data_IF_195531467907
#
_entry.id   IF_195531467907
#
_cell.length_a   1.000
_cell.length_b   1.000
_cell.length_c   1.000
_cell.angle_alpha   90.00
_cell.angle_beta   90.00
_cell.angle_gamma   90.00
#
_symmetry.space_group_name_H-M   'P 1'
#
loop_
_entity.id
_entity.type
_entity.pdbx_description
1 polymer ?
#
# COMPACT_ATOMS: atom_id res chain seq x y z
N UNK A 1 3.56 -18.17 84.40
CA UNK A 1 2.27 -19.08 85.06
C UNK A 1 2.51 -19.96 83.37
N UNK A 2 2.39 -20.77 83.71
CA UNK A 2 2.27 -22.03 82.76
C UNK A 2 1.23 -22.81 82.85
N UNK A 3 -0.13 -22.87 81.92
CA UNK A 3 -0.94 -23.51 81.92
C UNK A 3 -0.79 -24.92 80.97
N UNK A 4 -0.67 -25.89 81.16
CA UNK A 4 -0.68 -27.25 80.68
C UNK A 4 -2.60 -27.39 80.60
N UNK A 5 -2.89 -27.68 78.96
CA UNK A 5 -4.30 -28.04 78.60
C UNK A 5 -4.19 -29.64 78.30
N UNK A 6 -4.57 -30.54 79.34
CA UNK A 6 -4.36 -32.09 78.98
C UNK A 6 -5.58 -32.09 77.64
N UNK A 7 -4.65 -33.09 76.76
CA UNK A 7 -5.45 -33.27 75.81
C UNK A 7 -6.19 -34.40 76.29
N UNK A 8 -7.11 -34.87 76.17
CA UNK A 8 -8.23 -35.81 76.40
C UNK A 8 -8.09 -37.13 75.05
N UNK A 9 -7.44 -37.96 74.91
CA UNK A 9 -7.17 -39.29 74.22
C UNK A 9 -8.44 -39.77 74.06
N UNK A 10 -8.97 -39.24 72.45
CA UNK A 10 -10.44 -40.01 72.10
C UNK A 10 -9.92 -41.11 71.49
N UNK A 11 -10.21 -42.37 71.34
CA UNK A 11 -10.34 -43.54 70.75
C UNK A 11 -10.61 -43.21 69.24
N UNK A 12 -9.68 -43.34 68.09
CA UNK A 12 -10.01 -42.90 66.59
C UNK A 12 -11.10 -44.01 66.22
N UNK A 13 -12.14 -43.58 65.33
CA UNK A 13 -12.68 -44.33 64.66
C UNK A 13 -11.70 -45.39 63.64
N UNK A 14 -12.14 -46.78 64.17
CA UNK A 14 -12.02 -47.54 62.97
C UNK A 14 -12.56 -47.64 61.57
N UNK A 15 -11.50 -47.00 61.08
CA UNK A 15 -11.91 -46.52 59.20
C UNK A 15 -12.13 -48.18 58.74
N UNK A 16 -13.03 -48.28 58.15
CA UNK A 16 -12.89 -49.47 57.14
C UNK A 16 -12.33 -49.37 56.34
N UNK A 17 -12.02 -50.89 56.80
CA UNK A 17 -10.93 -51.24 55.43
C UNK A 17 -11.32 -51.30 54.21
N UNK A 18 -11.05 -50.34 53.26
CA UNK A 18 -11.46 -50.51 51.49
C UNK A 18 -10.62 -51.56 51.23
N UNK A 19 -11.08 -52.71 51.00
CA UNK A 19 -11.13 -53.89 50.01
C UNK A 19 -11.27 -53.12 48.99
N UNK A 20 -10.00 -52.72 48.09
CA UNK A 20 -9.62 -53.17 46.77
C UNK A 20 -10.21 -54.24 45.97
N UNK A 21 -11.36 -54.65 45.74
CA UNK A 21 -11.71 -55.62 44.95
C UNK A 21 -11.07 -55.43 43.45
N UNK A 22 -9.93 -56.61 43.41
CA UNK A 22 -9.45 -56.19 42.20
C UNK A 22 -10.21 -57.57 41.43
N UNK A 23 -11.21 -56.87 40.58
CA UNK A 23 -11.94 -56.72 39.32
C UNK A 23 -11.08 -56.47 38.60
N UNK A 24 -9.88 -57.44 38.11
CA UNK A 24 -9.06 -57.56 36.92
C UNK A 24 -9.83 -58.64 36.09
N UNK A 25 -11.08 -58.06 35.29
CA UNK A 25 -10.92 -58.97 34.18
C UNK A 25 -9.93 -59.02 33.16
N UNK A 26 -8.68 -60.06 33.41
CA UNK A 26 -7.77 -59.60 33.16
C UNK A 26 -7.98 -59.53 30.69
N UNK A 27 -8.07 -58.39 30.25
CA UNK A 27 -8.20 -58.45 28.57
C UNK A 27 -7.34 -59.09 28.59
N UNK A 28 -7.83 -60.19 27.90
CA UNK A 28 -6.86 -61.44 27.10
C UNK A 28 -6.27 -60.61 25.84
N UNK A 29 -4.50 -61.10 25.53
CA UNK A 29 -3.79 -59.99 25.11
C UNK A 29 -3.92 -60.08 23.96
N UNK A 30 -4.95 -60.98 23.20
CA UNK A 30 -6.05 -61.37 22.27
C UNK A 30 -6.67 -59.58 22.15
N UNK A 31 -7.14 -59.34 22.60
CA UNK A 31 -8.62 -58.34 22.42
C UNK A 31 -7.05 -56.78 22.92
N UNK A 32 -6.28 -56.82 24.06
CA UNK A 32 -5.61 -55.80 23.54
C UNK A 32 -4.99 -55.76 22.13
N UNK A 33 -4.53 -56.27 21.42
CA UNK A 33 -3.87 -56.65 20.21
C UNK A 33 -5.07 -56.45 19.33
N UNK A 34 -5.81 -56.58 19.44
CA UNK A 34 -7.33 -56.22 18.35
C UNK A 34 -7.36 -54.74 18.21
N UNK A 35 -7.45 -54.19 19.96
CA UNK A 35 -7.83 -52.73 19.77
C UNK A 35 -6.68 -52.16 19.28
N UNK A 36 -5.41 -52.85 19.49
CA UNK A 36 -4.27 -51.82 19.28
C UNK A 36 -4.36 -51.93 17.35
N UNK A 37 -4.41 -52.50 16.84
CA UNK A 37 -4.61 -52.89 15.15
C UNK A 37 -5.96 -52.08 14.71
N UNK A 38 -6.78 -52.02 15.37
CA UNK A 38 -8.19 -50.85 15.52
C UNK A 38 -7.28 -49.85 15.07
N UNK A 39 -6.51 -49.34 16.30
CA UNK A 39 -6.39 -47.71 16.62
C UNK A 39 -5.25 -47.74 15.52
N UNK A 40 -4.70 -48.77 14.97
CA UNK A 40 -3.65 -48.46 13.88
C UNK A 40 -3.93 -48.40 12.39
N UNK A 41 -5.08 -48.55 12.20
CA UNK A 41 -6.03 -49.27 10.96
C UNK A 41 -6.66 -47.41 10.96
N UNK A 42 -7.26 -46.95 12.23
CA UNK A 42 -7.44 -46.06 12.11
C UNK A 42 -6.82 -44.89 11.99
N UNK A 43 -5.77 -44.94 12.59
CA UNK A 43 -4.68 -43.89 12.45
C UNK A 43 -3.95 -43.95 10.99
N UNK A 44 -3.72 -44.79 10.37
CA UNK A 44 -3.46 -45.38 8.57
C UNK A 44 -4.48 -44.61 7.91
N UNK A 45 -5.67 -44.69 8.15
CA UNK A 45 -7.14 -44.07 7.42
C UNK A 45 -6.44 -42.81 7.25
N UNK A 46 -6.67 -42.07 9.13
CA UNK A 46 -6.28 -40.69 8.77
C UNK A 46 -5.43 -40.18 7.91
N UNK A 47 -4.07 -41.04 7.91
CA UNK A 47 -3.03 -40.39 7.41
C UNK A 47 -3.13 -40.46 5.64
N UNK A 48 -3.83 -41.57 5.77
CA UNK A 48 -4.18 -41.40 3.70
C UNK A 48 -4.77 -40.31 3.51
N UNK A 49 -6.23 -39.85 4.66
CA UNK A 49 -7.00 -39.00 4.41
C UNK A 49 -6.17 -37.53 4.04
N UNK A 50 -5.23 -37.43 5.19
CA UNK A 50 -4.81 -35.96 5.19
C UNK A 50 -3.34 -36.16 4.28
N UNK A 51 -2.91 -37.11 3.37
CA UNK A 51 -2.27 -36.86 2.22
C UNK A 51 -3.37 -36.75 1.15
N UNK A 52 -4.07 -37.54 1.04
CA UNK A 52 -5.33 -36.96 -0.19
C UNK A 52 -5.55 -35.66 -0.05
N UNK A 53 -5.77 -35.24 0.94
CA UNK A 53 -6.22 -33.84 1.07
C UNK A 53 -4.98 -32.88 0.62
N UNK A 54 -3.73 -33.04 1.73
CA UNK A 54 -3.01 -32.48 0.90
C UNK A 54 -2.16 -32.44 -0.58
N UNK A 55 -2.82 -33.59 -1.48
CA UNK A 55 -2.44 -33.22 -2.68
C UNK A 55 -3.49 -32.94 -3.62
N UNK A 56 -4.52 -32.26 -3.11
CA UNK A 56 -5.89 -32.02 -3.81
C UNK A 56 -5.23 -30.65 -4.10
N UNK A 57 -5.29 -30.06 -5.77
CA UNK A 57 -4.42 -28.75 -5.80
C UNK A 57 -5.56 -27.79 -5.88
N UNK A 58 -6.80 -28.21 -5.49
CA UNK A 58 -7.74 -26.96 -4.84
C UNK A 58 -7.67 -26.28 -3.59
N UNK A 59 -7.17 -27.00 -2.41
CA UNK A 59 -6.85 -26.71 -1.34
C UNK A 59 -5.15 -26.12 -1.39
N UNK A 60 -4.51 -26.75 -1.95
CA UNK A 60 -3.60 -25.98 -2.25
C UNK A 60 -3.75 -24.42 -2.89
N UNK A 61 -4.54 -24.37 -4.05
CA UNK A 61 -4.68 -22.75 -4.99
C UNK A 61 -5.41 -22.27 -3.64
N UNK A 62 -6.52 -22.41 -2.65
CA UNK A 62 -7.19 -21.56 -1.73
C UNK A 62 -5.91 -21.33 -0.21
N UNK A 63 -4.62 -22.30 -0.24
CA UNK A 63 -3.78 -22.01 1.01
C UNK A 63 -3.12 -20.85 0.54
N UNK A 64 -2.98 -21.02 -0.76
CA UNK A 64 -2.18 -19.77 -1.80
C UNK A 64 -2.65 -18.91 -2.02
N UNK A 65 -3.61 -18.45 -2.31
CA UNK A 65 -4.57 -17.31 -2.04
C UNK A 65 -4.97 -16.52 -0.44
N UNK A 66 -5.13 -17.45 0.25
CA UNK A 66 -4.97 -16.83 2.19
C UNK A 66 -3.39 -16.81 2.19
N UNK A 67 -2.08 -16.73 2.07
CA UNK A 67 -1.39 -16.62 1.77
C UNK A 67 -0.67 -15.59 0.83
N UNK A 68 -1.48 -14.73 0.19
CA UNK A 68 -0.64 -13.91 -0.93
C UNK A 68 -1.79 -12.81 -0.89
N UNK A 69 -1.30 -11.33 -0.96
CA UNK A 69 -1.70 -9.96 -0.78
C UNK A 69 -0.85 -9.54 -1.92
N UNK A 70 -2.28 -8.84 -2.54
CA UNK A 70 -1.73 -8.14 -3.76
C UNK A 70 -1.97 -6.52 -3.47
N UNK A 71 -0.56 -5.49 -4.11
CA UNK A 71 -0.85 -4.51 -3.74
C UNK A 71 -0.54 -4.24 -4.85
N UNK A 72 -1.73 -3.42 -5.26
CA UNK A 72 -1.57 -2.28 -6.78
C UNK A 72 -0.81 -1.06 -6.42
N UNK A 73 0.27 -0.68 -7.65
CA UNK A 73 1.01 0.23 -7.45
C UNK A 73 -0.08 1.40 -8.49
N UNK A 74 0.30 2.47 -8.02
CA UNK A 74 -0.35 3.62 -8.34
C UNK A 74 -0.31 3.45 -10.52
N UNK A 75 -1.06 3.29 -10.94
CA UNK A 75 -1.57 3.59 -12.56
C UNK A 75 -0.06 4.77 -12.88
N UNK A 76 0.60 3.98 -14.14
CA UNK A 76 1.56 4.69 -14.78
C UNK A 76 0.33 5.89 -16.03
N UNK A 77 1.07 7.24 -15.66
CA UNK A 77 -0.10 7.91 -16.54
C UNK A 77 1.26 8.64 -17.26
N UNK A 78 0.91 8.99 -18.66
CA UNK A 78 1.59 9.61 -19.75
C UNK A 78 2.04 11.04 -19.28
N UNK A 79 3.05 11.84 -19.82
CA UNK A 79 3.38 12.48 -19.15
C UNK A 79 3.52 13.59 -20.00
N UNK A 80 3.05 15.02 -19.84
CA UNK A 80 3.50 16.17 -20.74
C UNK A 80 5.17 16.73 -20.91
N UNK A 81 4.87 16.83 -21.96
CA UNK A 81 6.46 16.93 -22.71
C UNK A 81 6.32 18.60 -23.59
N UNK A 82 7.53 19.56 -23.05
CA UNK A 82 7.48 20.63 -23.58
C UNK A 82 7.91 20.59 -25.34
N UNK A 83 8.19 21.84 -25.84
CA UNK A 83 8.49 21.42 -27.36
C UNK A 83 10.01 21.22 -27.93
N UNK A 84 10.89 20.92 -26.67
CA UNK A 84 12.06 20.63 -26.83
C UNK A 84 11.87 18.92 -25.92
N UNK A 85 10.78 17.91 -26.14
CA UNK A 85 10.68 16.83 -25.31
C UNK A 85 11.53 16.70 -24.23
N UNK A 86 11.17 17.95 -22.96
CA UNK A 86 11.70 17.41 -21.86
C UNK A 86 10.45 17.99 -21.11
N UNK A 87 10.42 17.02 -20.16
CA UNK A 87 9.23 16.55 -18.76
C UNK A 87 8.79 18.03 -18.50
N UNK A 88 7.36 18.41 -18.67
CA UNK A 88 6.60 19.56 -17.56
C UNK A 88 6.00 18.98 -16.64
N UNK A 89 5.71 17.71 -16.42
CA UNK A 89 5.10 17.10 -15.59
C UNK A 89 5.78 15.47 -15.02
N UNK A 90 5.78 14.79 -13.81
CA UNK A 90 6.41 13.57 -13.25
C UNK A 90 7.92 14.04 -13.36
N UNK A 91 8.33 15.22 -12.85
CA UNK A 91 9.85 15.27 -12.91
C UNK A 91 10.39 15.02 -11.67
N UNK A 92 9.70 14.32 -10.51
CA UNK A 92 10.33 13.73 -9.23
C UNK A 92 10.56 12.80 -9.09
N UNK A 93 11.33 12.62 -9.16
CA UNK A 93 11.32 11.09 -8.80
C UNK A 93 11.13 10.56 -7.36
N UNK A 94 10.35 9.54 -7.52
CA UNK A 94 9.96 8.87 -6.31
C UNK A 94 9.87 7.16 -6.19
N UNK A 95 9.58 6.29 -5.22
CA UNK A 95 10.06 5.16 -4.98
C UNK A 95 8.65 4.86 -4.34
N UNK A 96 7.97 3.32 -4.62
CA UNK A 96 7.08 2.63 -3.96
C UNK A 96 7.48 1.96 -3.22
N UNK A 97 7.68 1.08 -2.48
CA UNK A 97 8.02 0.47 -1.11
C UNK A 97 6.58 -0.16 -0.72
N UNK A 98 7.69 -1.31 -0.49
CA UNK A 98 6.29 -2.39 0.36
C UNK A 98 7.06 -2.41 1.59
N UNK A 99 5.68 -2.19 2.90
CA UNK A 99 6.36 -2.22 3.66
C UNK A 99 5.53 -3.36 4.88
N UNK A 100 6.19 -3.96 5.29
CA UNK A 100 5.83 -5.15 6.00
C UNK A 100 5.31 -5.20 7.57
N UNK A 101 4.61 -5.68 7.96
CA UNK A 101 4.18 -5.46 10.13
C UNK A 101 5.57 -6.26 10.25
N UNK A 102 5.88 -5.64 11.48
CA UNK A 102 7.07 -6.46 12.39
C UNK A 102 8.65 -5.86 11.59
N UNK A 103 8.79 -5.52 10.48
CA UNK A 103 10.08 -4.69 10.00
C UNK A 103 10.77 -3.56 11.07
N UNK A 104 11.87 -4.14 10.89
CA UNK A 104 12.66 -2.73 11.98
C UNK A 104 13.16 -1.26 11.31
N UNK A 105 12.51 -1.29 10.09
CA UNK A 105 13.44 -0.51 9.32
C UNK A 105 11.93 1.05 9.12
N UNK A 106 11.23 1.09 9.89
CA UNK A 106 9.97 2.10 10.62
C UNK A 106 10.69 3.19 10.37
N UNK A 107 11.72 3.85 11.49
CA UNK A 107 12.52 4.78 11.49
C UNK A 107 13.07 5.67 10.47
N UNK A 108 13.75 4.48 9.34
CA UNK A 108 14.68 4.95 8.57
C UNK A 108 13.48 5.58 7.41
N UNK A 109 12.17 4.70 7.01
CA UNK A 109 11.27 5.29 6.20
C UNK A 109 10.92 6.49 6.74
N UNK A 110 10.81 6.72 7.43
CA UNK A 110 9.62 8.20 8.39
C UNK A 110 10.59 8.76 7.81
N UNK A 111 12.27 9.14 7.55
CA UNK A 111 13.23 10.29 7.26
C UNK A 111 12.72 10.40 5.98
N UNK A 112 12.16 9.36 5.19
CA UNK A 112 12.73 9.39 3.79
C UNK A 112 11.36 9.38 2.70
N UNK A 113 10.43 9.94 3.99
CA UNK A 113 8.84 10.09 3.47
C UNK A 113 8.26 11.70 3.91
N UNK A 114 7.12 11.91 3.06
CA UNK A 114 6.38 12.87 3.40
C UNK A 114 5.57 13.04 4.50
N UNK A 115 5.06 14.42 5.48
CA UNK A 115 3.90 14.43 6.46
C UNK A 115 2.87 13.11 5.83
N UNK A 116 2.42 12.85 4.92
CA UNK A 116 1.42 12.03 4.46
C UNK A 116 1.90 10.64 4.83
N UNK A 117 3.15 10.17 4.78
CA UNK A 117 3.53 8.91 4.54
C UNK A 117 4.28 8.86 5.68
N UNK A 118 4.51 9.79 6.46
CA UNK A 118 4.72 9.37 8.09
C UNK A 118 3.59 9.46 8.90
N UNK A 119 2.18 9.84 8.21
CA UNK A 119 1.31 9.97 9.07
C UNK A 119 0.18 8.33 8.90
N UNK A 120 0.81 7.49 7.44
CA UNK A 120 0.32 6.20 7.19
C UNK A 120 1.19 5.27 7.75
N UNK A 121 2.44 5.70 7.91
CA UNK A 121 3.28 4.61 8.93
C UNK A 121 2.74 5.12 10.47
N UNK A 122 2.67 5.89 11.11
CA UNK A 122 1.72 5.73 12.19
C UNK A 122 0.60 5.08 12.29
N UNK A 123 -0.27 5.57 11.68
CA UNK A 123 -1.10 4.25 11.73
C UNK A 123 -1.07 3.23 11.01
N UNK A 124 -0.34 2.54 10.42
CA UNK A 124 0.11 1.15 9.87
C UNK A 124 0.71 0.73 11.06
N UNK A 125 0.97 0.93 12.44
CA UNK A 125 2.30 0.38 13.07
C UNK A 125 1.28 -1.01 13.46
N UNK A 126 -0.18 -0.77 13.55
CA UNK A 126 -1.13 -2.00 14.51
C UNK A 126 -1.50 -2.80 13.21
N UNK A 127 -1.06 -2.50 11.97
CA UNK A 127 -1.54 -3.80 11.48
C UNK A 127 -1.25 -4.87 11.00
N UNK A 128 -1.70 -5.79 10.81
CA UNK A 128 -1.31 -7.33 9.96
C UNK A 128 -1.15 -7.27 8.70
N UNK A 129 -1.27 -6.21 8.06
CA UNK A 129 -1.48 -6.60 6.04
C UNK A 129 -0.02 -5.48 5.80
N UNK A 130 0.58 -6.13 4.65
CA UNK A 130 1.36 -5.36 4.28
C UNK A 130 0.62 -3.86 3.42
N UNK A 131 1.68 -3.13 2.93
CA UNK A 131 1.12 -1.73 2.76
C UNK A 131 2.31 -0.86 1.75
N UNK A 132 1.45 -0.33 1.04
CA UNK A 132 2.61 0.43 -0.01
C UNK A 132 2.73 1.94 0.99
N UNK A 133 4.38 2.33 1.04
CA UNK A 133 4.99 3.42 1.02
C UNK A 133 5.53 4.41 -0.22
N UNK A 134 5.26 5.60 -0.21
CA UNK A 134 5.91 6.68 -0.78
C UNK A 134 7.08 7.00 -0.33
N UNK A 135 8.55 6.85 -0.90
CA UNK A 135 9.44 7.53 -0.34
C UNK A 135 10.16 8.60 -1.60
N UNK A 136 11.45 9.16 -0.77
CA UNK A 136 11.91 9.96 -1.69
C UNK A 136 13.25 9.74 -1.71
N UNK A 137 13.84 8.95 -0.96
CA UNK A 137 14.87 8.23 -0.98
C UNK A 137 15.19 6.80 -1.95
N UNK A 138 16.14 6.75 -2.83
CA UNK A 138 16.68 5.81 -3.30
C UNK A 138 16.71 4.09 -2.15
N UNK A 139 15.74 2.93 -2.29
CA UNK A 139 15.34 2.35 -1.02
C UNK A 139 16.31 1.33 -1.03
N UNK A 140 17.24 1.62 -2.12
CA UNK A 140 18.37 -0.13 -1.89
C UNK A 140 19.36 0.39 -0.93
N UNK A 141 19.50 1.73 -0.58
CA UNK A 141 20.44 2.46 0.30
C UNK A 141 19.85 2.18 1.71
N UNK A 142 18.79 1.53 1.70
CA UNK A 142 18.11 0.97 2.95
C UNK A 142 18.23 0.07 2.96
N UNK A 143 18.63 -1.12 1.83
CA UNK A 143 18.19 -2.36 1.78
C UNK A 143 16.68 -3.14 1.24
N UNK A 144 15.82 -2.38 1.07
CA UNK A 144 14.72 -2.35 0.53
C UNK A 144 14.30 -2.20 -1.29
N UNK A 145 13.71 -2.77 -1.51
CA UNK A 145 12.79 -3.45 -2.85
C UNK A 145 12.08 -2.16 -2.94
N UNK A 146 12.62 -1.25 -3.86
CA UNK A 146 11.63 -0.21 -4.69
C UNK A 146 11.30 -0.29 -5.69
N UNK A 147 9.98 0.28 -6.32
CA UNK A 147 9.40 0.38 -7.48
C UNK A 147 9.23 1.84 -7.56
N UNK A 148 10.16 1.93 -8.68
CA UNK A 148 10.43 3.65 -9.06
C UNK A 148 8.54 4.23 -9.83
N UNK A 149 8.57 5.57 -9.40
CA UNK A 149 7.67 6.19 -9.90
C UNK A 149 7.58 7.48 -9.87
N UNK A 150 6.32 8.03 -10.67
CA UNK A 150 6.88 10.13 -10.51
C UNK A 150 5.92 10.50 -9.86
N UNK A 151 6.33 11.93 -9.17
CA UNK A 151 5.10 12.69 -8.51
C UNK A 151 4.52 13.77 -9.84
N UNK A 152 3.13 13.52 -9.90
CA UNK A 152 2.78 13.83 -11.04
C UNK A 152 2.81 15.59 -11.49
N UNK A 153 3.50 16.50 -10.25
CA UNK A 153 3.48 17.84 -10.09
C UNK A 153 4.44 17.85 -9.39
N UNK A 154 5.20 18.53 -9.85
CA UNK A 154 6.65 19.52 -8.95
C UNK A 154 6.13 20.05 -8.06
N UNK A 155 7.09 20.81 -7.00
CA UNK A 155 6.62 21.54 -5.61
C UNK A 155 6.53 23.07 -6.30
N UNK A 156 6.95 23.12 -7.37
CA UNK A 156 6.57 24.26 -8.18
C UNK A 156 5.74 24.27 -9.65
N UNK A 157 4.43 23.61 -9.75
CA UNK A 157 4.34 23.15 -10.89
C UNK A 157 3.97 24.28 -11.96
N UNK A 158 4.65 24.22 -12.98
CA UNK A 158 4.57 25.28 -14.53
C UNK A 158 3.41 24.80 -14.98
N UNK A 159 2.69 25.86 -15.80
CA UNK A 159 1.51 25.57 -16.96
C UNK A 159 -0.09 25.09 -15.81
N UNK A 160 -0.17 25.54 -14.61
CA UNK A 160 -0.98 24.63 -13.43
C UNK A 160 -2.38 24.92 -14.26
N UNK A 161 -3.14 26.14 -14.89
CA UNK A 161 -4.47 26.10 -15.37
C UNK A 161 -4.33 25.57 -16.58
N UNK A 162 -3.36 25.51 -17.46
CA UNK A 162 -3.34 24.96 -18.54
C UNK A 162 -3.52 23.24 -18.32
N UNK A 163 -2.52 22.80 -18.08
CA UNK A 163 -2.65 21.36 -17.68
C UNK A 163 -3.39 21.29 -16.26
N UNK A 164 -3.90 21.63 -15.75
CA UNK A 164 -4.96 21.56 -14.79
C UNK A 164 -4.55 19.92 -13.67
N UNK A 165 -5.54 19.36 -13.02
CA UNK A 165 -5.15 18.51 -11.75
C UNK A 165 -6.28 18.00 -12.27
N UNK A 166 -5.88 16.20 -11.33
CA UNK A 166 -6.41 14.92 -11.15
C UNK A 166 -7.26 15.11 -10.33
N UNK A 167 -8.00 14.22 -10.37
CA UNK A 167 -9.33 13.82 -9.22
C UNK A 167 -8.01 12.57 -8.20
N UNK A 168 -9.39 12.86 -6.93
CA UNK A 168 -8.64 11.80 -5.91
C UNK A 168 -8.69 10.68 -6.73
N UNK A 169 -9.28 10.13 -7.89
CA UNK A 169 -9.06 8.70 -8.43
C UNK A 169 -7.90 8.39 -9.33
N UNK A 170 -7.32 9.83 -9.91
CA UNK A 170 -5.85 9.44 -10.61
C UNK A 170 -6.39 9.87 -12.36
N UNK A 171 -8.18 10.55 -12.55
CA UNK A 171 -8.50 10.88 -13.78
C UNK A 171 -8.11 12.27 -13.76
N UNK A 172 -7.92 12.84 -14.86
CA UNK A 172 -8.20 14.32 -15.20
C UNK A 172 -9.78 15.11 -14.93
N UNK A 173 -9.39 16.01 -14.42
CA UNK A 173 -10.61 16.95 -13.28
C UNK A 173 -10.52 18.26 -14.60
N UNK A 174 -9.32 18.76 -14.62
CA UNK A 174 -9.34 19.68 -15.40
C UNK A 174 -8.47 20.24 -16.41
N UNK A 175 -8.39 21.17 -17.47
CA UNK A 175 -7.16 21.26 -18.34
C UNK A 175 -7.08 20.62 -19.21
N UNK A 176 -5.92 19.78 -19.19
CA UNK A 176 -5.03 19.62 -20.30
C UNK A 176 -5.08 17.88 -19.72
N UNK A 177 -5.32 17.84 -18.79
CA UNK A 177 -5.01 16.46 -18.06
C UNK A 177 -6.97 15.91 -18.05
N UNK A 178 -7.96 16.34 -18.19
CA UNK A 178 -9.01 16.44 -18.64
C UNK A 178 -9.54 16.27 -20.38
N UNK A 179 -8.78 16.95 -20.94
CA UNK A 179 -9.34 16.88 -22.29
C UNK A 179 -8.55 15.58 -22.61
N UNK A 180 -7.16 15.01 -22.26
CA UNK A 180 -6.02 14.08 -22.82
C UNK A 180 -6.17 12.77 -21.94
N UNK A 181 -7.39 12.74 -20.84
CA UNK A 181 -7.43 11.85 -19.93
C UNK A 181 -7.32 10.40 -20.49
N UNK A 182 -7.92 10.17 -21.84
CA UNK A 182 -8.01 8.73 -22.04
C UNK A 182 -6.44 8.46 -22.95
N UNK A 183 -5.92 9.52 -23.38
CA UNK A 183 -4.51 9.17 -24.13
C UNK A 183 -3.22 9.26 -22.79
N UNK A 184 -3.66 9.61 -21.75
CA UNK A 184 -2.99 9.72 -20.85
C UNK A 184 -2.52 8.82 -20.02
N UNK A 185 -4.02 8.72 -19.57
CA UNK A 185 -4.23 7.25 -18.60
C UNK A 185 -4.22 5.57 -19.68
N UNK A 186 -4.24 5.97 -20.79
CA UNK A 186 -4.22 4.54 -21.62
C UNK A 186 -5.45 3.71 -21.52
N UNK A 187 -5.01 2.45 -20.86
CA UNK A 187 -6.16 1.33 -20.52
C UNK A 187 -6.82 1.49 -19.02
N UNK A 188 -5.68 2.25 -18.14
CA UNK A 188 -6.14 2.88 -16.78
C UNK A 188 -5.42 1.14 -15.62
N UNK A 189 -4.99 0.38 -16.64
CA UNK A 189 -4.39 -0.92 -16.06
C UNK A 189 -3.54 -0.72 -14.94
N UNK A 190 -3.46 -1.46 -13.77
CA UNK A 190 -2.39 -1.11 -12.48
C UNK A 190 -1.59 -1.94 -12.37
N UNK A 191 -0.24 -1.90 -12.88
CA UNK A 191 0.52 -3.35 -11.99
C UNK A 191 0.52 -3.34 -10.88
N UNK A 192 0.78 -4.68 -10.32
CA UNK A 192 0.39 -5.12 -9.26
C UNK A 192 1.61 -5.69 -7.92
N UNK A 193 1.83 -6.09 -7.24
CA UNK A 193 2.70 -6.66 -6.39
C UNK A 193 2.19 -8.07 -5.77
N UNK A 194 2.66 -9.12 -6.04
CA UNK A 194 1.79 -10.38 -5.08
C UNK A 194 3.33 -10.74 -4.16
N UNK A 195 2.60 -10.12 -2.75
CA UNK A 195 3.35 -10.51 -1.80
C UNK A 195 3.16 -11.89 -1.02
N UNK A 196 3.86 -12.96 -0.91
CA UNK A 196 3.67 -14.19 0.05
C UNK A 196 3.94 -14.15 1.15
N UNK A 197 2.73 -13.96 2.37
CA UNK A 197 2.77 -13.36 4.03
C UNK A 197 2.48 -14.75 4.43
N UNK A 198 3.31 -14.29 5.87
CA UNK A 198 2.96 -15.36 6.70
C UNK A 198 1.30 -15.13 7.33
N UNK A 199 0.63 -15.97 8.41
CA UNK A 199 -0.48 -15.48 9.11
C UNK A 199 0.08 -13.95 9.68
N UNK A 200 0.55 -13.53 10.14
CA UNK A 200 1.52 -12.30 10.60
C UNK A 200 1.46 -11.43 10.12
N UNK A 201 1.58 -11.26 8.76
CA UNK A 201 1.22 -10.27 7.61
C UNK A 201 2.85 -10.44 7.25
N UNK A 202 3.89 -10.41 7.69
CA UNK A 202 5.49 -10.61 6.97
C UNK A 202 5.24 -11.52 5.97
N UNK A 203 6.95 -10.70 5.38
CA UNK A 203 6.71 -11.51 4.19
C UNK A 203 7.41 -13.10 4.37
N UNK A 204 7.05 -14.03 3.93
CA UNK A 204 7.27 -15.44 4.17
C UNK A 204 9.06 -15.21 3.81
N UNK A 205 9.57 -16.24 4.33
CA UNK A 205 11.42 -16.60 4.56
C UNK A 205 11.54 -17.06 2.75
N UNK A 206 12.71 -16.26 2.42
CA UNK A 206 12.97 -17.03 0.96
C UNK A 206 12.51 -16.32 -0.37
N UNK A 207 11.33 -15.43 -0.29
CA UNK A 207 10.24 -15.17 -0.84
C UNK A 207 10.39 -13.65 -1.26
N UNK A 208 10.57 -12.66 -2.35
CA UNK A 208 10.51 -11.59 -2.99
C UNK A 208 9.15 -11.14 -3.54
N UNK A 209 8.90 -9.84 -3.32
CA UNK A 209 7.59 -9.17 -3.63
C UNK A 209 7.91 -9.21 -5.59
N UNK A 210 6.35 -10.18 -6.30
CA UNK A 210 6.45 -10.48 -7.44
C UNK A 210 5.87 -9.23 -8.39
N UNK A 211 6.49 -8.24 -9.07
CA UNK A 211 5.96 -7.17 -9.61
C UNK A 211 4.68 -8.28 -11.15
N UNK A 212 3.29 -7.61 -11.15
CA UNK A 212 2.89 -8.20 -12.17
C UNK A 212 2.63 -6.70 -13.04
N UNK A 213 3.17 -6.96 -13.95
CA UNK A 213 3.36 -5.30 -14.77
C UNK A 213 2.06 -5.26 -15.56
N UNK A 214 1.56 -4.41 -15.40
CA UNK A 214 0.64 -3.92 -16.86
C UNK A 214 0.85 -2.98 -17.26
N UNK A 215 0.91 -3.05 -19.24
CA UNK A 215 0.74 -2.41 -19.89
C UNK A 215 -0.71 -1.41 -20.38
N UNK A 216 -0.44 -0.27 -19.61
CA UNK A 216 -1.65 0.39 -19.98
C UNK A 216 -1.53 1.36 -20.91
N UNK A 217 -0.40 1.08 -21.62
CA UNK A 217 -0.42 1.73 -23.18
C UNK A 217 -0.52 3.39 -23.08
N UNK A 218 -0.37 4.11 -21.75
CA UNK A 218 -0.31 5.58 -21.51
C UNK A 218 0.92 6.17 -22.27
N UNK A 219 0.12 7.11 -22.68
CA UNK A 219 1.13 7.90 -23.79
C UNK A 219 1.38 9.47 -23.69
N UNK A 220 2.93 9.68 -23.70
CA UNK A 220 3.04 10.87 -23.13
C UNK A 220 2.64 11.75 -24.50
N UNK A 221 2.51 13.39 -23.83
CA UNK A 221 1.98 14.46 -24.98
C UNK A 221 2.90 15.61 -25.04
N UNK A 222 3.48 15.45 -26.18
CA UNK A 222 4.01 16.75 -26.65
C UNK A 222 3.56 18.44 -26.78
N UNK A 223 3.62 19.31 -26.23
CA UNK A 223 2.65 20.17 -26.44
C UNK A 223 3.98 21.21 -26.53
N UNK A 224 3.44 22.69 -27.21
CA UNK A 224 4.10 23.57 -28.03
C UNK A 224 4.87 24.52 -27.19
N UNK A 225 4.71 24.60 -25.64
CA UNK A 225 4.91 24.94 -24.71
C UNK A 225 6.55 24.77 -24.42
N UNK A 226 7.33 26.36 -24.31
CA UNK A 226 8.61 26.34 -24.15
C UNK A 226 9.32 26.66 -22.86
N UNK A 227 9.55 25.44 -22.02
CA UNK A 227 9.69 25.28 -20.28
C UNK A 227 10.59 26.91 -20.09
N UNK A 228 11.53 26.97 -20.86
CA UNK A 228 12.70 28.26 -20.47
C UNK A 228 11.64 29.95 -20.47
N UNK A 229 10.84 29.87 -21.57
CA UNK A 229 9.71 30.59 -21.56
C UNK A 229 8.82 30.74 -20.63
N UNK A 230 8.49 29.72 -20.34
CA UNK A 230 7.52 29.56 -19.66
C UNK A 230 7.77 29.89 -18.10
N UNK A 231 8.54 29.88 -17.47
CA UNK A 231 9.38 29.78 -16.30
C UNK A 231 9.71 31.38 -16.02
N UNK A 232 10.26 32.00 -17.57
CA UNK A 232 10.60 33.70 -17.50
C UNK A 232 9.43 34.29 -17.28
N UNK A 233 8.24 33.69 -17.85
CA UNK A 233 7.63 34.45 -17.43
C UNK A 233 6.31 34.28 -16.41
N UNK A 234 6.50 33.17 -15.76
CA UNK A 234 5.93 32.90 -14.45
C UNK A 234 6.44 33.92 -13.62
N UNK A 235 7.89 33.57 -13.57
CA UNK A 235 8.78 34.49 -12.74
C UNK A 235 8.19 36.11 -12.49
N UNK A 236 8.11 36.66 -13.80
CA UNK A 236 7.86 37.73 -14.34
C UNK A 236 6.18 38.45 -13.77
N UNK A 237 5.17 36.78 -13.80
CA UNK A 237 3.73 37.45 -13.53
C UNK A 237 3.84 36.96 -11.92
N UNK A 238 4.55 36.03 -11.09
CA UNK A 238 4.22 36.21 -9.72
C UNK A 238 4.72 37.48 -9.24
N UNK A 239 5.61 38.48 -9.68
CA UNK A 239 6.18 39.49 -9.08
C UNK A 239 5.29 40.84 -9.38
N UNK A 240 4.78 40.58 -10.82
CA UNK A 240 4.17 41.72 -11.46
C UNK A 240 2.24 42.14 -11.34
N UNK A 241 2.10 40.56 -11.09
CA UNK A 241 0.20 41.07 -11.08
C UNK A 241 -0.16 40.10 -9.85
N UNK A 242 -1.17 40.58 -9.58
CA UNK A 242 -1.84 40.43 -8.41
C UNK A 242 -3.18 39.23 -9.12
N UNK A 243 -3.44 39.64 -9.88
CA UNK A 243 -4.18 38.62 -11.30
C UNK A 243 -4.69 38.77 -12.25
N UNK A 244 -4.45 37.92 -13.19
CA UNK A 244 -4.27 38.11 -14.64
C UNK A 244 -4.18 36.85 -15.84
N UNK A 245 -3.84 36.82 -16.78
CA UNK A 245 -3.07 35.89 -17.54
C UNK A 245 -2.28 36.59 -18.79
N UNK A 246 -1.34 35.94 -19.32
CA UNK A 246 -0.25 36.12 -20.15
C UNK A 246 -0.32 34.76 -20.92
N UNK A 247 0.15 35.40 -21.98
CA UNK A 247 -0.08 33.95 -23.28
C UNK A 247 0.88 34.66 -24.18
N UNK A 248 1.75 33.78 -24.52
CA UNK A 248 3.22 33.90 -25.85
C UNK A 248 2.87 33.38 -26.67
N UNK A 249 2.70 33.75 -28.12
CA UNK A 249 2.05 33.52 -29.00
C UNK A 249 3.47 33.18 -30.19
N UNK A 250 3.90 32.46 -30.85
CA UNK A 250 4.80 32.54 -31.87
C UNK A 250 3.83 33.37 -33.07
N UNK A 251 4.28 34.38 -33.17
CA UNK A 251 3.55 35.18 -34.70
C UNK A 251 3.69 34.31 -36.34
N UNK A 252 4.84 33.42 -36.26
CA UNK A 252 4.76 32.59 -37.40
C UNK A 252 3.79 31.51 -37.57
N UNK A 253 4.04 31.06 -36.32
CA UNK A 253 3.24 29.42 -36.42
C UNK A 253 1.81 29.39 -35.66
N UNK A 254 1.48 30.74 -34.83
CA UNK A 254 0.58 30.78 -33.87
C UNK A 254 0.78 29.42 -32.92
N UNK A 255 1.99 29.16 -32.94
CA UNK A 255 2.36 28.15 -31.36
C UNK A 255 1.85 29.01 -30.40
N UNK A 256 1.38 28.30 -29.03
CA UNK A 256 1.36 28.55 -27.82
C UNK A 256 2.68 28.53 -27.55
N UNK A 257 3.91 29.18 -26.56
CA UNK A 257 5.26 29.32 -26.22
C UNK A 257 4.82 29.33 -24.41
N UNK A 258 4.24 30.19 -24.46
CA UNK A 258 3.66 29.89 -22.77
C UNK A 258 2.42 30.76 -22.17
N UNK A 259 2.03 30.15 -21.30
CA UNK A 259 0.53 30.20 -20.70
C UNK A 259 0.64 30.24 -18.92
N UNK A 260 0.40 31.21 -19.12
CA UNK A 260 0.61 31.94 -16.98
C UNK A 260 -1.10 32.18 -16.72
N UNK A 261 -1.42 31.88 -15.45
CA UNK A 261 -2.16 32.72 -15.20
C UNK A 261 -2.15 32.86 -13.45
N UNK A 262 -2.33 34.24 -12.69
CA UNK A 262 -2.23 34.19 -11.61
C UNK A 262 -3.64 34.54 -11.08
N UNK A 263 -3.58 34.30 -10.12
CA UNK A 263 -2.95 33.33 -8.52
C UNK A 263 -2.81 31.76 -9.94
N UNK A 264 -1.97 31.41 -8.84
CA UNK A 264 -1.58 30.19 -8.90
C UNK A 264 -2.59 29.23 -8.51
N UNK A 265 -2.34 28.18 -8.16
CA UNK A 265 -3.17 27.11 -7.23
C UNK A 265 -2.12 26.20 -7.13
N UNK A 266 -2.13 24.73 -5.96
CA UNK A 266 -1.56 23.58 -5.95
C UNK A 266 -2.16 22.64 -6.33
N UNK A 267 -1.74 21.78 -7.55
CA UNK A 267 -2.84 21.15 -8.14
C UNK A 267 -3.09 19.87 -7.08
N UNK A 268 -2.06 19.29 -6.25
CA UNK A 268 -2.46 18.48 -5.18
C UNK A 268 -3.02 18.98 -3.80
N UNK A 269 -3.21 20.10 -3.43
CA UNK A 269 -3.98 20.44 -2.08
C UNK A 269 -4.52 21.19 -2.79
N UNK A 270 -5.81 20.88 -3.75
CA UNK A 270 -6.80 21.85 -3.52
C UNK A 270 -7.80 22.41 -2.82
N UNK A 271 -8.05 22.07 -1.78
CA UNK A 271 -8.67 22.33 -0.56
C UNK A 271 -8.15 23.29 0.01
N UNK A 272 -6.84 23.48 -0.17
CA UNK A 272 -6.28 25.20 0.57
C UNK A 272 -6.45 25.53 -0.64
N UNK A 273 -6.49 25.94 -1.54
CA UNK A 273 -6.87 26.84 -2.93
C UNK A 273 -8.10 27.18 -3.04
N UNK A 274 -9.50 26.18 -2.60
CA UNK A 274 -10.34 26.54 -2.88
C UNK A 274 -11.33 27.77 -2.50
N UNK A 275 -10.64 28.28 -1.28
CA UNK A 275 -11.35 29.62 -0.60
C UNK A 275 -11.06 31.00 -1.89
N UNK A 276 -9.53 30.48 -2.57
CA UNK A 276 -9.79 31.60 -3.67
C UNK A 276 -10.91 31.78 -4.73
N UNK A 277 -11.45 29.90 -5.23
CA UNK A 277 -12.93 30.10 -6.00
C UNK A 277 -13.88 30.37 -5.85
N UNK A 278 -14.46 30.01 -4.36
CA UNK A 278 -15.57 29.69 -3.75
C UNK A 278 -16.17 31.14 -3.23
N UNK A 279 -15.54 32.49 -4.05
CA UNK A 279 -16.46 33.61 -3.76
C UNK A 279 -17.39 33.62 -4.69
N UNK A 280 -18.81 34.02 -3.48
CA UNK A 280 -19.95 33.65 -4.45
C UNK A 280 -20.20 35.05 -5.49
N UNK A 281 -20.62 34.20 -6.58
CA UNK A 281 -20.70 35.48 -7.92
C UNK A 281 -21.83 36.78 -6.85
N UNK A 282 -21.56 37.64 -7.30
CA UNK A 282 -22.30 38.94 -7.37
C UNK A 282 -23.90 38.04 -7.60
N UNK A 283 -24.64 37.35 -8.31
CA UNK A 283 -25.34 37.09 -8.55
C UNK A 283 -26.28 35.74 -7.62
N UNK A 284 -25.29 35.28 -7.14
CA UNK A 284 -25.76 34.27 -6.06
C UNK A 284 -26.37 34.89 -4.78
N UNK A 285 -25.95 36.42 -4.37
CA UNK A 285 -26.61 36.89 -3.33
C UNK A 285 -27.69 37.56 -3.31
#
# INVERSE_FOLDING_TARGET
RQRQMCIRDSPAPLLPTLTIRKGGAGMSGKRVLAVYAALLLGFMVVLCRLYLLAQHPAYAARAAAQSTVTLQLPARRGSFYDAQGQLLTGLEERWQVVCFPGQGNYDRLYACTDAAGQALLYRSRSRAAPFLLEVNCDPARLGLTGYPTARRYAAVPLCQHLLGYLDGTGHGAAGLEKALDAVLSGTGEHSSLVCAVTAQGTLRTGETPKLLQADSGALGVQLTISRPVQRAVEAVASTTMQSGCILVLDTATAAVRASVSVPGYDPEHLADSCLLYTSPSPRDA
#
